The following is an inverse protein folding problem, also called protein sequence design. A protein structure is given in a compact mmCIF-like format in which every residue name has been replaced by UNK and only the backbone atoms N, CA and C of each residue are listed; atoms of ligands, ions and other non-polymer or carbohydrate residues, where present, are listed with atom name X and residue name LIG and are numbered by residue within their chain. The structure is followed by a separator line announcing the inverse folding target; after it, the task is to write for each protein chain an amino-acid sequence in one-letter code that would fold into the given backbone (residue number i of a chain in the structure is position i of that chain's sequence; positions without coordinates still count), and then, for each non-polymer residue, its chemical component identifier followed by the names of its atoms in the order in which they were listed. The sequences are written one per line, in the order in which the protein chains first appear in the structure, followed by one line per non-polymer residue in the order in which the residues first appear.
data_IF_282498554277
#
_entry.id   IF_282498554277
#
_cell.length_a   1.000
_cell.length_b   1.000
_cell.length_c   1.000
_cell.angle_alpha   90.00
_cell.angle_beta   90.00
_cell.angle_gamma   90.00
#
_symmetry.space_group_name_H-M   'P 1'
#
loop_
_entity.id
_entity.type
_entity.pdbx_description
1 polymer ?
#
# COMPACT_ATOMS: atom_id res chain seq x y z
N UNK A 1 58.41 41.99 -11.08
CA UNK A 1 57.21 42.23 -10.64
C UNK A 1 55.91 41.18 -10.60
N UNK A 2 55.83 40.24 -9.64
CA UNK A 2 54.85 39.20 -9.99
C UNK A 2 53.25 40.08 -9.35
N UNK A 3 52.28 39.47 -9.85
CA UNK A 3 50.69 40.01 -9.21
C UNK A 3 50.35 38.72 -9.87
N UNK A 4 50.12 37.80 -9.60
CA UNK A 4 48.90 36.79 -9.45
C UNK A 4 47.52 37.50 -8.01
N UNK A 5 46.98 37.60 -8.86
CA UNK A 5 45.69 37.99 -8.35
C UNK A 5 44.75 36.68 -8.19
N UNK A 6 44.72 35.88 -7.57
CA UNK A 6 43.58 34.67 -7.11
C UNK A 6 42.16 35.03 -6.39
N UNK A 7 41.40 35.45 -8.05
CA UNK A 7 39.98 35.05 -7.57
C UNK A 7 39.43 34.00 -7.61
N UNK A 8 39.48 33.84 -5.75
CA UNK A 8 38.48 32.68 -5.27
C UNK A 8 36.91 32.56 -5.75
N UNK A 9 36.88 31.83 -6.98
CA UNK A 9 35.74 31.38 -7.12
C UNK A 9 35.50 30.67 -6.14
N UNK A 10 34.10 31.30 -5.30
CA UNK A 10 32.92 30.56 -4.87
C UNK A 10 32.11 29.99 -5.84
N UNK A 11 32.35 28.83 -5.76
CA UNK A 11 31.03 27.64 -6.05
C UNK A 11 29.99 28.20 -5.51
N UNK A 12 28.72 28.56 -6.74
CA UNK A 12 27.49 28.36 -5.58
C UNK A 12 26.73 27.08 -5.08
N UNK A 13 26.78 27.18 -3.85
CA UNK A 13 25.68 26.04 -3.23
C UNK A 13 24.92 26.16 -3.85
N UNK A 14 24.10 25.29 -4.69
CA UNK A 14 22.42 24.69 -5.62
C UNK A 14 22.10 23.51 -4.67
N UNK A 15 21.37 23.81 -3.62
CA UNK A 15 20.88 22.85 -2.70
C UNK A 15 19.33 21.64 -3.70
N UNK A 16 19.24 22.15 -5.00
CA UNK A 16 18.44 21.29 -5.90
C UNK A 16 19.18 20.41 -6.94
N UNK A 17 18.56 19.05 -6.50
CA UNK A 17 19.04 18.47 -7.31
C UNK A 17 18.14 18.19 -8.31
N UNK A 18 19.14 17.64 -9.56
CA UNK A 18 19.06 17.36 -10.99
C UNK A 18 18.23 16.65 -11.06
N UNK A 19 17.24 17.06 -12.45
CA UNK A 19 15.96 15.72 -13.07
C UNK A 19 16.84 14.74 -12.82
N UNK A 20 17.49 14.78 -13.58
CA UNK A 20 18.35 13.59 -13.52
C UNK A 20 18.96 12.64 -12.34
N UNK A 21 19.11 13.31 -11.20
CA UNK A 21 19.71 12.88 -10.14
C UNK A 21 18.10 12.44 -9.25
N UNK A 22 17.35 13.04 -9.58
CA UNK A 22 15.77 13.10 -9.52
C UNK A 22 14.98 11.52 -9.79
N UNK A 23 15.23 11.71 -11.27
CA UNK A 23 15.27 10.25 -12.22
C UNK A 23 15.63 8.92 -11.99
N UNK A 24 17.11 8.93 -11.25
CA UNK A 24 17.72 7.99 -10.83
C UNK A 24 17.34 7.37 -9.68
N UNK A 25 16.86 8.51 -8.91
CA UNK A 25 15.92 8.21 -7.46
C UNK A 25 14.90 7.33 -7.80
N UNK A 26 14.14 7.49 -8.38
CA UNK A 26 12.71 6.75 -9.11
C UNK A 26 13.31 5.38 -9.68
N UNK A 27 14.29 5.91 -10.54
CA UNK A 27 14.72 4.22 -11.11
C UNK A 27 15.30 3.38 -9.97
N UNK A 28 15.99 3.77 -9.24
CA UNK A 28 16.56 2.95 -7.75
C UNK A 28 15.38 2.56 -6.98
N UNK A 29 14.63 3.33 -7.08
CA UNK A 29 13.57 2.46 -5.95
C UNK A 29 12.56 1.73 -6.46
N UNK A 30 12.46 1.92 -7.82
CA UNK A 30 12.10 0.63 -8.74
C UNK A 30 12.98 -0.43 -8.41
N UNK A 31 13.94 -0.37 -8.79
CA UNK A 31 14.82 -1.41 -8.39
C UNK A 31 15.09 -1.56 -6.88
N UNK A 32 14.73 -0.90 -5.72
CA UNK A 32 14.59 -1.85 -4.70
C UNK A 32 13.64 -2.48 -4.14
N UNK A 33 11.84 -2.19 -4.77
CA UNK A 33 10.71 -3.14 -4.50
C UNK A 33 11.09 -3.79 -5.12
N UNK A 34 11.65 -4.21 -6.46
CA UNK A 34 12.46 -5.55 -7.37
C UNK A 34 13.60 -5.83 -6.20
N UNK A 35 14.08 -5.84 -6.09
CA UNK A 35 15.76 -6.24 -5.31
C UNK A 35 14.98 -7.13 -3.96
N UNK A 36 13.81 -6.58 -3.37
CA UNK A 36 13.09 -7.28 -2.34
C UNK A 36 12.63 -8.75 -2.87
N UNK A 37 12.22 -8.87 -4.10
CA UNK A 37 12.57 -10.29 -4.85
C UNK A 37 13.84 -11.39 -4.56
N UNK A 38 13.97 -12.06 -3.60
CA UNK A 38 14.65 -12.90 -3.39
C UNK A 38 13.44 -14.38 -4.05
N UNK A 39 14.42 -14.97 -5.29
CA UNK A 39 13.72 -15.85 -5.92
C UNK A 39 12.81 -17.34 -5.49
N UNK A 40 13.48 -17.44 -4.13
CA UNK A 40 14.11 -18.87 -3.36
C UNK A 40 13.74 -18.60 -1.84
N UNK A 41 12.34 -18.33 -1.79
CA UNK A 41 11.22 -18.72 -0.30
C UNK A 41 10.11 -18.20 -0.73
N UNK A 42 9.07 -18.86 -0.52
CA UNK A 42 7.67 -18.53 -0.99
C UNK A 42 7.13 -17.20 -1.05
N UNK A 43 7.39 -16.67 -2.70
CA UNK A 43 7.66 -15.49 -2.58
C UNK A 43 6.56 -14.49 -2.59
N UNK A 44 6.29 -13.99 -1.73
CA UNK A 44 5.58 -12.65 -1.44
C UNK A 44 5.79 -11.21 -2.25
N UNK A 45 5.72 -11.38 -3.53
CA UNK A 45 5.79 -10.79 -4.62
C UNK A 45 5.11 -9.34 -4.73
N UNK A 46 5.17 -8.15 -4.67
CA UNK A 46 4.82 -6.88 -4.77
C UNK A 46 4.17 -6.92 -6.44
N UNK A 47 2.94 -6.80 -6.21
CA UNK A 47 1.70 -6.46 -7.03
C UNK A 47 1.79 -5.55 -7.99
N UNK A 48 1.68 -4.24 -6.67
CA UNK A 48 0.92 -2.43 -7.61
C UNK A 48 2.07 -1.87 -6.30
N UNK A 49 2.43 -0.99 -7.17
CA UNK A 49 2.94 0.33 -6.63
C UNK A 49 2.24 1.45 -7.10
N UNK A 50 2.37 2.67 -6.12
CA UNK A 50 2.08 3.93 -6.88
C UNK A 50 2.71 5.39 -6.06
N UNK A 51 3.06 5.89 -6.48
CA UNK A 51 3.65 7.29 -6.18
C UNK A 51 2.15 8.65 -5.56
N UNK A 52 2.47 9.07 -4.17
CA UNK A 52 2.16 9.72 -3.86
C UNK A 52 1.72 11.28 -5.28
N UNK A 53 0.73 11.87 -5.25
CA UNK A 53 0.65 12.92 -6.16
C UNK A 53 1.94 14.19 -6.26
N UNK A 54 2.44 13.87 -4.57
CA UNK A 54 2.82 15.26 -3.94
C UNK A 54 4.83 14.70 -4.42
N UNK A 55 4.83 13.30 -4.84
CA UNK A 55 6.12 12.60 -4.70
C UNK A 55 6.94 12.64 -3.99
N UNK A 56 5.91 12.63 -2.05
CA UNK A 56 6.59 12.41 -1.14
C UNK A 56 6.43 10.89 -0.53
N UNK A 57 5.81 10.04 -1.19
CA UNK A 57 5.08 8.91 -0.77
C UNK A 57 5.21 7.63 -2.07
N UNK A 58 6.11 6.73 -2.08
CA UNK A 58 5.63 5.26 -2.55
C UNK A 58 4.97 4.49 -1.86
N UNK A 59 3.99 3.87 -2.48
CA UNK A 59 3.04 2.77 -1.58
C UNK A 59 3.51 1.63 -2.79
N UNK A 60 3.25 0.57 -1.88
CA UNK A 60 3.69 -0.71 -2.46
C UNK A 60 2.05 -1.72 -1.69
N UNK A 61 1.46 -2.59 -2.68
CA UNK A 61 0.67 -3.70 -1.98
C UNK A 61 1.30 -4.95 -2.31
N UNK A 62 1.42 -5.78 -1.86
CA UNK A 62 2.31 -7.00 -1.88
C UNK A 62 1.36 -8.63 -1.35
N UNK A 63 1.92 -9.87 -1.78
CA UNK A 63 1.21 -10.62 -1.23
C UNK A 63 1.11 -11.08 0.24
N UNK A 64 2.12 -10.24 0.46
CA UNK A 64 2.91 -10.78 1.95
C UNK A 64 0.91 -9.92 2.83
N UNK A 65 0.20 -9.33 1.81
CA UNK A 65 -1.34 -8.79 2.58
C UNK A 65 -0.59 -7.55 3.74
N UNK A 66 0.01 -7.03 2.86
CA UNK A 66 0.33 -5.37 3.52
C UNK A 66 0.40 -4.67 2.03
N UNK A 67 0.27 -3.29 2.73
CA UNK A 67 0.59 -1.86 2.53
C UNK A 67 2.13 -1.73 2.96
N UNK A 68 2.84 -1.21 1.85
CA UNK A 68 3.81 -0.52 2.50
C UNK A 68 3.88 1.33 2.00
N UNK A 69 3.99 2.12 2.92
CA UNK A 69 4.22 3.50 2.29
C UNK A 69 6.03 3.92 2.70
N UNK A 70 6.28 4.05 1.45
CA UNK A 70 8.00 4.57 1.53
C UNK A 70 8.38 6.14 1.31
N UNK A 71 9.45 6.52 2.49
CA UNK A 71 9.50 8.07 2.08
C UNK A 71 10.74 7.95 0.74
N UNK A 72 10.08 8.84 0.05
CA UNK A 72 10.78 8.89 -1.48
C UNK A 72 12.18 9.60 -1.37
N UNK A 73 12.47 10.69 -0.36
CA UNK A 73 13.65 11.11 -0.22
C UNK A 73 14.74 10.18 0.40
N UNK A 74 14.41 9.45 1.09
CA UNK A 74 15.26 8.44 2.47
C UNK A 74 15.36 7.03 1.46
N UNK A 75 14.27 6.51 0.91
CA UNK A 75 14.07 5.44 1.14
C UNK A 75 13.26 4.46 2.01
N UNK A 76 12.92 4.99 3.21
CA UNK A 76 12.60 4.41 4.15
C UNK A 76 11.36 3.94 4.48
N UNK A 77 11.08 2.68 5.11
CA UNK A 77 9.59 2.42 5.14
C UNK A 77 9.08 2.74 6.39
N UNK A 78 8.30 3.91 6.35
CA UNK A 78 7.77 4.72 7.75
C UNK A 78 6.35 3.73 7.71
N UNK A 79 5.79 3.19 6.92
CA UNK A 79 4.45 2.16 7.58
C UNK A 79 4.50 1.13 6.42
N UNK A 80 4.49 -0.06 7.86
CA UNK A 80 3.30 -1.13 6.94
C UNK A 80 2.09 -1.47 7.61
N UNK A 81 1.58 -1.15 6.75
CA UNK A 81 -0.17 -1.32 6.96
C UNK A 81 -0.67 -2.53 6.79
N UNK A 82 -0.87 -3.16 8.07
CA UNK A 82 -1.90 -4.30 8.13
C UNK A 82 -3.36 -4.29 8.22
N UNK A 83 -3.82 -5.57 7.76
CA UNK A 83 -5.24 -5.59 8.06
C UNK A 83 -6.10 -6.42 6.67
N UNK A 84 -5.27 -6.37 5.65
CA UNK A 84 -5.91 -7.49 4.59
C UNK A 84 -5.66 -8.74 4.90
N UNK A 85 -6.44 -9.71 5.13
CA UNK A 85 -5.81 -11.14 5.10
C UNK A 85 -5.91 -12.21 3.80
N UNK A 86 -5.29 -10.99 2.94
CA UNK A 86 -5.38 -12.09 1.62
C UNK A 86 -4.28 -10.78 0.23
N UNK A 87 -3.81 -11.31 -0.09
CA UNK A 87 -2.88 -10.34 -1.01
C UNK A 87 -3.50 -9.15 -1.74
N UNK A 88 -2.51 -8.11 -1.41
CA UNK A 88 -2.61 -6.77 -1.97
C UNK A 88 -2.49 -6.99 -3.47
N UNK A 89 -3.72 -6.41 -4.22
CA UNK A 89 -3.78 -6.28 -5.50
C UNK A 89 -3.71 -5.51 -6.16
N UNK A 90 -4.04 -3.95 -5.55
CA UNK A 90 -3.85 -2.70 -6.71
C UNK A 90 -3.53 -1.81 -4.95
N UNK A 91 -3.20 -0.70 -5.47
CA UNK A 91 -3.02 0.53 -4.86
C UNK A 91 -3.17 1.73 -5.57
N UNK A 92 -3.64 2.82 -5.00
CA UNK A 92 -4.19 4.16 -5.44
C UNK A 92 -3.90 5.15 -4.36
N UNK A 93 -3.17 6.64 -4.30
CA UNK A 93 -3.36 7.53 -4.22
C UNK A 93 -4.32 8.48 -4.28
N UNK A 94 -5.26 9.32 -3.40
CA UNK A 94 -6.01 10.28 -3.48
C UNK A 94 -5.48 11.19 -4.29
N UNK A 95 -5.93 12.43 -4.95
CA UNK A 95 -5.48 13.48 -5.43
C UNK A 95 -4.54 14.46 -4.61
N UNK A 96 -5.10 14.67 -3.83
CA UNK A 96 -4.46 15.52 -2.57
C UNK A 96 -3.32 14.80 -1.19
N UNK A 97 -2.93 13.50 -2.12
CA UNK A 97 -1.87 12.74 -1.65
C UNK A 97 -1.65 12.18 0.15
N UNK A 98 -3.27 12.85 0.88
CA UNK A 98 -3.30 12.79 2.19
C UNK A 98 -4.35 10.50 2.86
N UNK A 99 -4.34 10.39 1.55
CA UNK A 99 -5.30 8.89 1.52
C UNK A 99 -4.93 7.91 0.54
N UNK A 100 -4.40 6.70 0.56
CA UNK A 100 -4.19 5.57 -0.09
C UNK A 100 -5.63 4.60 0.27
N UNK A 101 -6.33 4.21 -1.09
CA UNK A 101 -6.69 2.97 -0.75
C UNK A 101 -5.90 1.83 -1.70
N UNK A 102 -5.96 0.71 -0.82
CA UNK A 102 -5.73 -0.72 -1.47
C UNK A 102 -7.16 -1.33 -1.72
N UNK A 103 -6.84 -2.47 -2.66
CA UNK A 103 -8.07 -3.61 -2.78
C UNK A 103 -7.21 -4.93 -2.77
N UNK A 104 -7.76 -5.74 -2.06
CA UNK A 104 -7.03 -7.24 -1.64
C UNK A 104 -8.02 -8.36 -2.27
N UNK A 105 -7.32 -9.67 -2.51
CA UNK A 105 -8.33 -10.75 -3.11
C UNK A 105 -9.17 -10.97 -1.99
N UNK A 106 -9.18 -10.70 -0.78
CA UNK A 106 -10.00 -10.10 0.44
C UNK A 106 -11.52 -10.14 0.30
N UNK A 107 -11.52 -9.46 -0.62
CA UNK A 107 -12.94 -8.38 -1.00
C UNK A 107 -13.09 -7.65 -0.69
N UNK A 108 -12.10 -7.13 0.02
CA UNK A 108 -12.22 -5.54 0.38
C UNK A 108 -11.18 -4.46 -0.32
N UNK A 109 -12.03 -3.33 0.16
CA UNK A 109 -10.98 -2.29 -0.08
C UNK A 109 -10.38 -1.53 0.92
N UNK A 110 -9.57 -1.13 1.78
CA UNK A 110 -9.42 -0.31 2.63
C UNK A 110 -8.72 1.01 2.48
N UNK A 111 -9.10 2.03 3.13
CA UNK A 111 -8.54 4.16 2.77
C UNK A 111 -7.66 3.54 3.80
N UNK A 112 -6.89 4.13 3.84
CA UNK A 112 -5.47 4.69 4.59
C UNK A 112 -5.14 6.11 4.82
N UNK A 113 -4.96 6.41 6.00
CA UNK A 113 -4.48 8.01 6.09
C UNK A 113 -2.94 7.71 6.11
N UNK A 114 -1.92 8.77 4.74
CA UNK A 114 -0.83 8.69 4.66
C UNK A 114 -0.06 8.95 5.85
N UNK A 115 0.35 9.86 6.42
CA UNK A 115 1.10 10.52 7.62
C UNK A 115 0.86 9.75 8.90
N UNK A 116 -0.09 9.01 9.17
CA UNK A 116 -0.45 7.70 10.36
C UNK A 116 -0.88 6.57 10.45
N UNK A 117 -0.28 6.02 8.99
CA UNK A 117 -0.96 4.67 8.10
C UNK A 117 -2.07 4.33 8.88
N UNK A 118 -2.97 4.96 9.30
CA UNK A 118 -4.23 4.37 10.06
C UNK A 118 -5.30 3.93 8.63
N UNK A 119 -5.76 2.81 9.56
CA UNK A 119 -6.87 2.55 8.26
C UNK A 119 -7.94 3.38 8.66
N UNK A 120 -8.52 3.72 7.74
CA UNK A 120 -9.86 4.91 8.14
C UNK A 120 -11.12 3.95 7.81
N UNK A 121 -11.02 3.01 6.69
CA UNK A 121 -12.54 2.27 6.45
C UNK A 121 -12.39 1.42 5.89
N UNK A 122 -12.84 0.21 5.81
CA UNK A 122 -13.13 -0.92 5.18
C UNK A 122 -13.96 -1.03 4.18
N UNK A 123 -14.24 -1.38 2.89
CA UNK A 123 -15.08 -1.47 1.78
C UNK A 123 -15.00 -2.60 1.67
N UNK A 124 -16.66 -3.21 1.50
CA UNK A 124 -16.40 -4.73 0.85
C UNK A 124 -18.32 -4.52 0.64
N UNK A 125 -18.40 -5.46 -0.02
CA UNK A 125 -19.75 -5.71 -0.30
C UNK A 125 -20.59 -6.55 0.46
N UNK A 126 -22.10 -6.43 0.97
CA UNK A 126 -23.04 -7.21 1.61
C UNK A 126 -22.73 -8.25 1.41
N UNK A 127 -22.48 -9.34 2.31
CA UNK A 127 -22.49 -10.50 2.07
C UNK A 127 -23.71 -10.90 2.02
N UNK A 128 -24.51 -11.82 0.99
CA UNK A 128 -25.88 -11.83 1.11
C UNK A 128 -26.62 -12.81 2.06
N UNK A 129 -25.94 -13.75 2.81
CA UNK A 129 -25.96 -14.41 4.01
C UNK A 129 -25.65 -13.80 5.44
N UNK A 130 -24.42 -13.02 5.36
CA UNK A 130 -24.74 -11.78 6.36
C UNK A 130 -25.34 -11.73 7.14
N UNK A 131 -25.97 -11.50 8.66
CA UNK A 131 -27.56 -11.08 9.12
C UNK A 131 -28.56 -11.42 8.85
N UNK A 132 -28.40 -13.25 7.52
CA UNK A 132 -29.80 -13.48 6.95
C UNK A 132 -30.71 -13.93 8.57
N UNK A 133 -31.74 -13.59 8.52
CA UNK A 133 -32.48 -14.60 9.71
C UNK A 133 -33.11 -15.83 9.34
N UNK A 134 -32.39 -17.21 9.87
CA UNK A 134 -32.71 -18.12 9.94
C UNK A 134 -33.53 -18.89 10.38
N UNK A 135 -34.21 -18.39 11.95
CA UNK A 135 -34.94 -17.91 12.76
C UNK A 135 -36.69 -19.00 12.31
N UNK A 136 -36.86 -20.35 12.60
CA UNK A 136 -38.12 -20.51 12.15
C UNK A 136 -38.31 -21.52 10.75
N UNK A 137 -36.89 -21.08 10.17
CA UNK A 137 -37.01 -21.67 8.70
C UNK A 137 -36.93 -23.57 8.74
N UNK A 138 -38.09 -23.85 8.03
CA UNK A 138 -38.35 -24.95 8.27
C UNK A 138 -37.62 -25.80 6.81
N UNK A 139 -37.84 -27.17 6.77
CA UNK A 139 -36.86 -27.70 5.80
C UNK A 139 -35.52 -27.60 5.55
N UNK A 140 -34.91 -27.23 6.46
CA UNK A 140 -32.82 -27.19 6.14
C UNK A 140 -32.93 -28.02 7.61
N UNK A 141 -31.97 -28.95 6.48
CA UNK A 141 -30.86 -29.80 7.48
C UNK A 141 -29.77 -29.08 8.38
N UNK A 142 -29.32 -30.12 9.66
CA UNK A 142 -28.15 -28.99 10.08
C UNK A 142 -27.27 -28.83 9.47
N UNK A 143 -26.94 -29.47 8.59
CA UNK A 143 -25.43 -29.01 7.34
C UNK A 143 -26.01 -28.06 6.91
N UNK A 144 -26.87 -27.70 6.24
CA UNK A 144 -27.37 -26.24 5.31
C UNK A 144 -27.53 -25.44 6.63
N UNK A 145 -27.98 -25.68 8.09
CA UNK A 145 -28.28 -24.72 9.22
C UNK A 145 -26.85 -24.18 9.19
N UNK A 146 -26.14 -25.05 9.38
CA UNK A 146 -24.05 -24.63 10.01
C UNK A 146 -23.90 -23.90 8.70
N UNK A 147 -24.04 -24.82 7.56
CA UNK A 147 -23.11 -23.58 6.36
C UNK A 147 -23.76 -22.23 6.00
N UNK A 148 -24.87 -21.39 6.31
CA UNK A 148 -25.55 -20.43 6.51
C UNK A 148 -25.03 -19.90 7.50
N UNK A 149 -24.84 -20.75 8.92
CA UNK A 149 -24.33 -19.50 9.66
C UNK A 149 -23.27 -19.07 9.79
N UNK A 150 -22.52 -20.26 9.04
CA UNK A 150 -20.75 -20.18 8.83
C UNK A 150 -20.56 -18.74 7.43
N UNK A 151 -21.94 -18.49 6.65
CA UNK A 151 -21.85 -17.43 5.66
C UNK A 151 -22.43 -16.25 6.22
N UNK A 152 -22.55 -16.37 7.68
CA UNK A 152 -23.10 -15.37 8.60
C UNK A 152 -24.48 -15.33 8.81
N UNK A 153 -25.60 -16.19 8.71
CA UNK A 153 -26.98 -16.11 9.05
C UNK A 153 -26.87 -15.73 10.45
N UNK A 154 -28.12 -15.74 10.81
CA UNK A 154 -28.57 -15.57 12.18
C UNK A 154 -29.68 -16.75 12.78
N UNK A 155 -29.69 -17.29 14.22
CA UNK A 155 -30.66 -18.12 14.66
C UNK A 155 -30.82 -17.99 15.99
N UNK A 156 -31.92 -16.46 16.24
CA UNK A 156 -32.18 -16.31 17.59
C UNK A 156 -32.84 -16.15 18.42
#
# INVERSE_FOLDING_TARGET
IKTDTEFSRLQPVDPMLSLEEVQAMRQQQLLNVLEEFRPDVLSNSVRSVAWSPDGQFLASGSDDQTVKLWETNTGQCLHTLQGHSNAVVSVAWSPDSKTLISSSADETMKLWHADSGNCLTTLRVDRPYEGMNITGVTGLTKAQKATLKALGAVDN
#
